data_IF_225405083936
#
_entry.id   IF_225405083936
#
_cell.length_a   1.000
_cell.length_b   1.000
_cell.length_c   1.000
_cell.angle_alpha   90.00
_cell.angle_beta   90.00
_cell.angle_gamma   90.00
#
_symmetry.space_group_name_H-M   'P 1'
#
loop_
_entity.id
_entity.type
_entity.pdbx_description
1 polymer ?
#
# COMPACT_ATOMS: atom_id res chain seq x y z
N UNK A 1 -19.82 -45.58 26.29
CA UNK A 1 -20.38 -44.24 25.61
C UNK A 1 -20.27 -42.88 26.73
N UNK A 2 -19.89 -42.22 26.26
CA UNK A 2 -19.25 -41.12 27.29
C UNK A 2 -20.90 -39.96 26.36
N UNK A 3 -21.41 -39.29 27.79
CA UNK A 3 -22.11 -38.25 27.70
C UNK A 3 -21.58 -36.72 27.40
N UNK A 4 -21.60 -35.90 26.62
CA UNK A 4 -20.71 -34.64 26.67
C UNK A 4 -21.00 -33.77 27.84
N UNK A 5 -20.41 -33.09 28.26
CA UNK A 5 -20.58 -32.14 29.27
C UNK A 5 -20.53 -30.70 28.51
N UNK A 6 -21.34 -30.44 28.87
CA UNK A 6 -22.75 -29.54 28.66
C UNK A 6 -22.06 -28.42 29.70
N UNK A 7 -22.20 -27.05 28.55
CA UNK A 7 -21.33 -25.73 29.87
C UNK A 7 -21.93 -25.73 31.11
N UNK A 8 -23.58 -25.94 30.93
CA UNK A 8 -24.16 -26.01 32.14
C UNK A 8 -25.12 -27.53 32.52
N UNK A 9 -25.38 -27.54 33.93
CA UNK A 9 -25.42 -28.89 34.01
C UNK A 9 -27.56 -28.70 34.10
N UNK A 10 -28.43 -29.84 34.58
CA UNK A 10 -29.45 -29.64 34.38
C UNK A 10 -29.85 -29.31 36.35
N UNK A 11 -29.08 -28.69 37.15
CA UNK A 11 -29.20 -28.18 38.22
C UNK A 11 -29.05 -26.88 38.44
N UNK A 12 -28.77 -26.58 36.97
CA UNK A 12 -28.28 -24.89 36.73
C UNK A 12 -26.59 -24.41 37.11
N UNK A 13 -25.91 -24.69 37.26
CA UNK A 13 -24.42 -24.90 37.46
C UNK A 13 -23.17 -24.55 36.75
N UNK A 14 -22.69 -23.49 36.09
CA UNK A 14 -21.83 -23.22 35.08
C UNK A 14 -20.54 -24.68 35.09
N UNK A 15 -19.91 -24.94 34.37
CA UNK A 15 -18.74 -25.55 34.73
C UNK A 15 -19.09 -27.19 35.90
N UNK A 16 -20.32 -27.05 36.31
CA UNK A 16 -20.49 -28.11 37.53
C UNK A 16 -19.83 -27.85 38.97
N UNK A 17 -19.15 -26.67 39.00
CA UNK A 17 -18.52 -26.28 40.16
C UNK A 17 -18.90 -24.63 40.74
N UNK A 18 -19.95 -24.00 39.96
CA UNK A 18 -20.63 -22.84 40.52
C UNK A 18 -21.79 -22.61 39.91
N UNK A 19 -22.54 -22.11 40.96
CA UNK A 19 -23.92 -21.99 40.93
C UNK A 19 -24.24 -20.49 39.65
N UNK A 20 -25.16 -20.89 38.62
CA UNK A 20 -25.38 -19.80 37.50
C UNK A 20 -25.37 -18.35 38.01
N UNK A 21 -26.48 -18.25 39.49
CA UNK A 21 -27.16 -17.45 39.55
C UNK A 21 -26.20 -16.38 40.43
N UNK A 22 -25.06 -17.31 41.09
CA UNK A 22 -23.87 -16.77 41.92
C UNK A 22 -23.07 -16.30 40.89
N UNK A 23 -22.70 -16.46 39.84
CA UNK A 23 -21.84 -16.08 38.60
C UNK A 23 -22.90 -14.79 38.14
N UNK A 24 -23.43 -14.66 37.87
CA UNK A 24 -24.71 -13.70 37.28
C UNK A 24 -24.30 -12.48 38.96
N UNK A 25 -24.39 -12.70 39.74
CA UNK A 25 -24.46 -12.27 40.79
C UNK A 25 -23.34 -11.28 40.92
N UNK A 26 -21.96 -12.15 41.12
CA UNK A 26 -20.70 -11.55 41.04
C UNK A 26 -20.23 -10.62 39.60
N UNK A 27 -21.05 -11.48 38.23
CA UNK A 27 -20.86 -10.05 37.29
C UNK A 27 -21.51 -8.90 37.45
N UNK A 28 -22.58 -8.96 38.22
CA UNK A 28 -23.42 -7.97 38.53
C UNK A 28 -22.62 -6.69 39.43
N UNK A 29 -22.42 -7.31 40.25
CA UNK A 29 -21.49 -6.75 41.52
C UNK A 29 -20.09 -6.24 41.14
N UNK A 30 -19.60 -6.96 39.93
CA UNK A 30 -18.39 -6.39 39.10
C UNK A 30 -18.79 -5.37 38.40
N UNK A 31 -20.26 -4.84 37.37
CA UNK A 31 -20.27 -4.55 36.45
C UNK A 31 -21.09 -3.04 37.65
N UNK A 32 -21.76 -3.59 38.95
CA UNK A 32 -22.18 -2.12 39.74
C UNK A 32 -20.46 -1.52 40.21
N UNK A 33 -19.49 -2.58 39.88
CA UNK A 33 -18.25 -1.78 41.20
C UNK A 33 -17.20 -0.96 39.95
N UNK A 34 -17.21 -1.55 38.75
CA UNK A 34 -17.13 -0.41 37.46
C UNK A 34 -17.74 1.07 37.06
N UNK A 35 -19.27 0.47 37.27
CA UNK A 35 -20.29 2.12 37.70
C UNK A 35 -20.47 2.73 38.56
N UNK A 36 -19.59 2.44 40.11
CA UNK A 36 -19.64 2.95 40.96
C UNK A 36 -18.75 3.56 41.49
N UNK A 37 -17.92 3.47 40.77
CA UNK A 37 -16.65 4.68 41.32
C UNK A 37 -16.83 5.75 40.93
N UNK A 38 -17.82 6.05 40.04
CA UNK A 38 -18.09 7.73 39.47
C UNK A 38 -19.31 8.08 40.66
N UNK A 39 -19.70 7.94 41.61
CA UNK A 39 -20.69 7.88 42.51
C UNK A 39 -20.32 8.21 43.72
N UNK A 40 -19.79 8.46 44.30
CA UNK A 40 -19.38 8.94 46.21
C UNK A 40 -18.38 10.11 45.71
N UNK A 41 -19.09 11.29 46.06
CA UNK A 41 -18.93 12.52 46.41
C UNK A 41 -20.38 13.25 46.08
N UNK A 42 -21.34 13.50 47.27
CA UNK A 42 -22.84 14.29 47.37
C UNK A 42 -22.71 14.92 49.03
N UNK A 43 -21.44 15.13 49.66
CA UNK A 43 -21.21 16.77 50.56
C UNK A 43 -21.36 17.71 50.07
N UNK A 44 -22.36 18.55 51.13
CA UNK A 44 -23.32 19.51 50.71
C UNK A 44 -22.37 21.03 50.90
N UNK A 45 -22.25 21.41 50.08
CA UNK A 45 -22.29 23.18 49.25
C UNK A 45 -21.90 23.58 48.35
N UNK A 46 -22.95 24.74 47.93
CA UNK A 46 -23.11 25.55 46.90
C UNK A 46 -23.48 25.30 45.58
N UNK A 47 -25.08 25.55 45.09
CA UNK A 47 -25.38 25.36 44.07
C UNK A 47 -24.73 26.60 42.83
N UNK A 48 -23.46 26.46 42.30
CA UNK A 48 -23.01 26.41 41.22
C UNK A 48 -23.73 24.81 39.98
N UNK A 49 -24.53 25.42 39.32
CA UNK A 49 -24.85 24.23 38.45
C UNK A 49 -23.62 23.98 37.68
N UNK A 50 -23.31 22.47 37.78
CA UNK A 50 -21.95 22.58 36.71
C UNK A 50 -22.68 22.75 35.42
N UNK A 51 -21.55 23.60 34.84
CA UNK A 51 -21.59 24.37 33.45
C UNK A 51 -22.14 22.53 32.56
N UNK A 52 -23.39 22.45 31.59
CA UNK A 52 -23.68 21.52 31.19
C UNK A 52 -22.97 21.07 29.98
N UNK A 53 -22.46 20.06 29.81
CA UNK A 53 -21.29 19.85 29.07
C UNK A 53 -22.03 19.09 28.06
N UNK A 54 -21.33 19.83 26.96
CA UNK A 54 -21.68 19.13 25.18
C UNK A 54 -20.68 18.15 24.81
N UNK A 55 -20.63 17.23 24.33
CA UNK A 55 -19.81 16.51 23.37
C UNK A 55 -19.62 16.67 21.67
N UNK A 56 -18.62 16.90 20.99
CA UNK A 56 -18.74 16.66 19.69
C UNK A 56 -17.41 16.17 19.09
N UNK A 57 -17.12 15.36 18.09
CA UNK A 57 -16.31 14.55 17.59
C UNK A 57 -15.49 15.68 16.94
N UNK A 58 -14.00 15.37 16.62
CA UNK A 58 -12.79 16.23 15.97
C UNK A 58 -12.25 14.68 15.27
N UNK A 59 -11.63 15.66 13.69
CA UNK A 59 -10.37 14.57 13.52
C UNK A 59 -9.40 15.43 13.60
N UNK A 60 -8.82 15.20 14.04
CA UNK A 60 -6.87 15.45 14.96
C UNK A 60 -6.00 14.42 13.90
N UNK A 61 -5.43 15.39 13.14
CA UNK A 61 -3.93 15.49 12.48
C UNK A 61 -2.68 15.35 13.03
N UNK A 62 -2.14 14.44 13.51
CA UNK A 62 -1.33 14.90 14.64
C UNK A 62 0.38 14.88 14.22
N UNK A 63 0.36 15.21 12.60
CA UNK A 63 1.17 15.16 11.63
C UNK A 63 2.25 13.39 11.52
N UNK A 64 3.37 13.66 11.45
CA UNK A 64 4.42 12.70 11.04
C UNK A 64 5.31 12.56 12.73
N UNK A 65 5.03 11.36 13.67
CA UNK A 65 5.21 10.51 14.70
C UNK A 65 6.53 9.81 14.56
N UNK A 66 7.26 10.02 15.96
CA UNK A 66 7.92 8.96 16.04
C UNK A 66 7.71 7.37 16.54
N UNK A 67 8.36 6.01 15.90
CA UNK A 67 7.73 5.01 16.17
C UNK A 67 7.49 4.77 17.61
N UNK A 68 8.28 5.44 18.58
CA UNK A 68 7.82 5.61 20.47
C UNK A 68 6.78 5.92 20.64
N UNK A 69 6.22 6.96 19.78
CA UNK A 69 4.92 7.60 19.93
C UNK A 69 3.86 7.02 19.97
N UNK A 70 3.79 6.28 18.20
CA UNK A 70 2.86 5.75 17.54
C UNK A 70 2.20 4.36 18.12
N UNK A 71 3.23 4.00 19.00
CA UNK A 71 3.12 2.71 19.19
C UNK A 71 2.31 2.60 21.02
N UNK A 72 2.17 4.04 21.27
CA UNK A 72 1.55 4.43 22.94
C UNK A 72 0.14 5.31 22.55
N UNK A 73 -0.11 5.65 21.31
CA UNK A 73 -1.31 6.12 20.78
C UNK A 73 -2.65 5.14 20.66
N UNK A 74 -3.14 5.37 21.33
CA UNK A 74 -4.50 3.99 21.63
C UNK A 74 -5.66 4.46 21.34
N UNK A 75 -7.35 3.89 21.00
CA UNK A 75 -8.06 4.03 21.46
C UNK A 75 -8.66 4.08 22.61
N UNK A 76 -9.01 5.10 23.28
CA UNK A 76 -9.40 5.51 24.99
C UNK A 76 -8.80 5.92 25.55
N UNK A 77 -7.26 6.65 24.82
CA UNK A 77 -6.56 7.64 25.41
C UNK A 77 -7.70 9.09 25.86
N UNK A 78 -7.20 9.34 26.87
CA UNK A 78 -7.64 10.92 27.02
C UNK A 78 -6.70 11.67 27.98
N UNK A 79 -7.24 13.06 27.66
CA UNK A 79 -6.43 14.35 28.08
C UNK A 79 -7.75 15.14 28.74
N UNK A 80 -7.08 15.65 30.09
CA UNK A 80 -8.27 16.72 30.55
C UNK A 80 -7.41 18.34 30.91
N UNK A 81 -7.50 19.16 29.64
CA UNK A 81 -6.64 20.30 29.67
C UNK A 81 -7.14 21.28 30.96
N UNK A 82 -8.38 20.90 31.37
CA UNK A 82 -9.24 21.59 32.37
C UNK A 82 -10.37 21.39 32.98
N UNK A 83 -11.01 21.66 34.51
CA UNK A 83 -11.55 20.85 34.90
C UNK A 83 -13.04 20.21 34.59
N UNK A 84 -13.18 21.03 33.16
CA UNK A 84 -14.20 20.77 32.21
C UNK A 84 -14.47 20.50 31.03
N UNK A 85 -13.05 19.86 30.62
CA UNK A 85 -13.01 20.03 29.10
C UNK A 85 -11.74 18.56 29.06
N UNK A 86 -12.63 17.49 27.99
CA UNK A 86 -12.10 16.40 28.24
C UNK A 86 -11.60 16.05 26.76
N UNK A 87 -10.71 15.61 26.31
CA UNK A 87 -10.52 14.90 24.91
C UNK A 87 -10.26 12.95 24.84
N UNK A 88 -10.81 12.38 24.23
CA UNK A 88 -10.99 10.64 24.26
C UNK A 88 -10.70 10.63 23.10
N UNK A 89 -9.83 10.45 22.75
CA UNK A 89 -9.43 9.22 21.14
C UNK A 89 -10.42 7.92 21.22
N UNK A 90 -11.22 8.34 20.22
CA UNK A 90 -12.27 7.23 19.67
C UNK A 90 -11.82 6.42 18.65
N UNK A 91 -11.02 6.92 17.95
CA UNK A 91 -10.30 5.97 16.81
C UNK A 91 -8.93 6.65 16.02
N UNK A 92 -8.22 5.16 15.54
CA UNK A 92 -6.79 5.89 15.65
C UNK A 92 -6.39 4.99 14.41
N UNK A 93 -6.24 5.98 13.24
CA UNK A 93 -5.33 5.67 11.41
C UNK A 93 -4.18 5.98 11.45
N UNK A 94 -2.95 5.12 11.00
CA UNK A 94 -2.00 5.00 10.91
C UNK A 94 -1.65 5.10 9.01
N UNK A 95 -0.50 6.39 8.92
CA UNK A 95 -0.28 5.68 7.38
C UNK A 95 1.51 5.97 7.43
N UNK A 96 2.01 5.30 6.39
CA UNK A 96 3.31 5.05 6.48
C UNK A 96 3.42 6.63 5.68
N UNK A 97 5.21 7.25 6.26
CA UNK A 97 5.38 8.28 5.40
C UNK A 97 6.33 8.24 5.75
N UNK A 98 7.49 7.84 4.34
CA UNK A 98 9.12 7.91 3.99
C UNK A 98 9.59 7.67 5.58
N UNK A 99 9.21 6.09 5.68
CA UNK A 99 10.00 5.80 7.08
C UNK A 99 9.37 5.71 8.57
N UNK A 100 8.46 6.88 8.45
CA UNK A 100 7.79 7.55 9.70
C UNK A 100 6.65 7.08 9.84
N UNK A 101 5.88 7.32 10.92
CA UNK A 101 4.25 6.58 10.73
C UNK A 101 3.13 8.85 10.76
N UNK A 102 2.30 8.62 10.04
CA UNK A 102 1.46 9.44 9.99
C UNK A 102 0.78 9.29 11.39
N UNK A 103 -0.04 10.02 11.96
CA UNK A 103 -0.96 9.57 12.36
C UNK A 103 -2.22 11.07 11.97
N UNK A 104 -3.29 9.94 12.66
CA UNK A 104 -4.78 10.74 12.38
C UNK A 104 -5.32 9.92 13.40
N UNK A 105 -6.39 10.90 14.38
CA UNK A 105 -6.93 10.25 15.21
C UNK A 105 -8.94 11.01 15.62
N UNK A 106 -9.49 10.21 15.57
CA UNK A 106 -10.44 10.36 15.89
C UNK A 106 -10.66 10.92 17.05
N UNK A 107 -11.56 11.67 17.57
CA UNK A 107 -11.19 11.98 18.99
C UNK A 107 -12.95 12.65 19.52
N UNK A 108 -13.53 12.26 20.30
CA UNK A 108 -14.67 12.90 21.18
C UNK A 108 -14.26 14.50 22.37
N UNK A 109 -14.30 15.28 22.17
CA UNK A 109 -14.36 16.60 23.23
C UNK A 109 -15.58 16.72 24.16
N UNK A 110 -15.59 16.59 25.08
CA UNK A 110 -16.53 17.38 26.21
C UNK A 110 -16.04 18.51 26.54
N UNK A 111 -17.31 19.56 26.54
CA UNK A 111 -16.73 20.46 27.15
C UNK A 111 -18.26 21.39 27.39
N UNK A 112 -18.55 22.10 28.08
CA UNK A 112 -19.21 23.24 28.28
C UNK A 112 -19.46 23.74 26.75
N UNK A 113 -21.26 24.14 26.82
CA UNK A 113 -22.16 24.70 25.33
C UNK A 113 -22.04 25.80 25.62
N UNK A 114 -21.71 26.84 24.60
CA UNK A 114 -21.73 27.97 24.30
C UNK A 114 -22.47 28.57 23.03
N UNK A 115 -23.95 28.48 23.20
CA UNK A 115 -24.62 28.71 21.72
C UNK A 115 -24.94 27.25 21.33
N UNK A 116 -24.61 27.20 19.91
CA UNK A 116 -24.62 25.53 19.63
C UNK A 116 -23.49 24.93 19.20
N UNK A 117 -22.34 25.34 19.91
CA UNK A 117 -20.95 24.49 20.40
C UNK A 117 -20.33 24.86 21.40
N UNK A 118 -19.33 23.29 21.65
CA UNK A 118 -18.56 23.46 23.10
C UNK A 118 -17.23 24.57 22.64
N UNK A 119 -16.99 24.92 24.09
CA UNK A 119 -15.91 25.75 24.42
C UNK A 119 -15.08 24.73 25.03
N UNK A 120 -14.05 23.90 24.01
CA UNK A 120 -12.90 23.33 25.12
C UNK A 120 -11.94 24.31 24.60
N UNK A 121 -11.17 23.94 26.33
CA UNK A 121 -10.18 24.98 26.46
C UNK A 121 -10.70 26.42 26.38
N UNK A 122 -11.54 26.89 26.59
CA UNK A 122 -12.18 28.55 26.52
C UNK A 122 -12.09 28.39 25.08
N UNK A 123 -12.16 27.84 24.15
CA UNK A 123 -12.38 28.02 22.78
C UNK A 123 -13.07 27.14 21.90
N UNK A 124 -13.72 27.61 20.69
CA UNK A 124 -14.45 26.29 19.99
C UNK A 124 -13.49 25.64 19.00
N UNK A 125 -14.06 24.63 19.20
CA UNK A 125 -13.22 23.63 18.23
C UNK A 125 -13.15 24.06 16.25
N UNK A 126 -12.32 24.41 15.91
CA UNK A 126 -12.14 25.13 14.86
C UNK A 126 -11.35 24.34 13.82
N UNK A 127 -11.34 24.16 12.63
CA UNK A 127 -10.72 23.41 11.76
C UNK A 127 -9.17 24.93 11.35
N UNK A 128 -8.25 23.81 11.76
CA UNK A 128 -6.48 24.48 12.46
C UNK A 128 -6.35 24.63 13.36
N UNK A 129 -7.32 24.92 14.30
CA UNK A 129 -7.02 24.80 15.49
C UNK A 129 -6.29 23.90 15.58
N UNK A 130 -5.37 24.03 17.21
CA UNK A 130 -4.34 22.63 17.62
C UNK A 130 -4.30 22.56 19.14
N UNK A 131 -4.75 21.35 19.74
CA UNK A 131 -4.70 20.82 20.52
C UNK A 131 -3.80 19.66 20.94
N UNK A 132 -3.39 19.80 22.38
CA UNK A 132 -2.61 19.17 23.13
C UNK A 132 -3.22 17.88 23.65
N UNK A 133 -2.55 16.73 23.15
CA UNK A 133 -2.95 15.49 23.86
C UNK A 133 -1.63 15.40 25.18
N UNK A 134 -1.87 15.28 25.74
CA UNK A 134 -0.78 14.48 26.92
C UNK A 134 -1.09 14.08 27.71
N UNK A 135 -0.48 11.97 28.18
CA UNK A 135 -1.20 11.30 29.06
C UNK A 135 0.29 11.03 29.89
N UNK A 136 0.19 9.46 30.32
CA UNK A 136 1.63 9.53 31.32
C UNK A 136 2.39 9.31 30.17
N UNK A 137 2.65 8.34 29.24
CA UNK A 137 3.14 8.07 28.05
C UNK A 137 3.46 8.00 27.01
N UNK A 138 3.20 9.98 26.55
CA UNK A 138 3.22 10.64 25.57
C UNK A 138 2.96 11.86 25.58
N UNK A 139 3.48 13.05 24.84
CA UNK A 139 2.91 14.19 24.39
C UNK A 139 3.19 14.20 23.05
N UNK A 140 1.50 14.77 22.67
CA UNK A 140 1.74 15.16 21.16
C UNK A 140 0.51 16.28 21.05
N UNK A 141 0.47 16.83 19.70
CA UNK A 141 0.00 18.12 19.60
C UNK A 141 -0.66 17.93 18.10
N UNK A 142 -2.30 17.83 17.70
CA UNK A 142 -3.08 17.64 16.88
C UNK A 142 -3.42 18.62 15.89
N UNK A 143 -3.88 18.78 14.78
CA UNK A 143 -4.46 20.26 14.15
C UNK A 143 -5.72 19.46 13.53
N UNK A 144 -6.59 20.03 13.90
CA UNK A 144 -8.34 19.99 13.81
C UNK A 144 -8.52 20.13 12.42
N UNK A 145 -8.84 19.03 11.80
CA UNK A 145 -8.81 18.66 10.34
C UNK A 145 -10.43 18.48 9.99
N UNK A 146 -11.44 18.23 10.84
CA UNK A 146 -13.05 18.36 10.68
C UNK A 146 -13.36 18.41 11.81
N UNK A 147 -14.86 18.41 12.16
CA UNK A 147 -15.73 19.13 13.47
C UNK A 147 -16.97 18.14 13.45
N UNK A 148 -17.20 17.03 14.13
CA UNK A 148 -18.60 16.69 13.97
C UNK A 148 -18.67 15.47 13.36
N UNK A 149 -19.97 14.78 13.18
CA UNK A 149 -19.55 13.41 12.84
C UNK A 149 -19.46 12.65 13.55
N UNK A 150 -19.18 10.53 13.67
CA UNK A 150 -19.42 9.53 14.11
C UNK A 150 -17.92 9.75 15.15
N UNK A 151 -17.82 8.50 15.63
CA UNK A 151 -16.80 7.95 16.46
C UNK A 151 -15.50 7.40 15.64
N UNK A 152 -15.78 6.92 14.21
CA UNK A 152 -14.87 6.33 13.95
C UNK A 152 -14.45 7.21 12.51
N UNK A 153 -13.02 6.99 12.21
CA UNK A 153 -12.65 7.82 11.08
C UNK A 153 -12.99 7.10 9.47
N UNK A 154 -14.06 7.55 9.17
CA UNK A 154 -14.50 6.81 7.65
C UNK A 154 -13.27 7.01 6.72
N UNK A 155 -13.00 5.82 6.38
CA UNK A 155 -12.10 5.23 5.38
C UNK A 155 -12.87 4.99 3.86
N UNK A 156 -11.89 5.24 3.32
CA UNK A 156 -12.38 4.06 1.71
C UNK A 156 -11.79 3.57 0.40
N UNK A 157 -11.88 2.75 0.75
CA UNK A 157 -10.48 1.77 -0.47
C UNK A 157 -10.61 2.00 -1.79
N UNK A 158 -9.52 2.31 -1.82
CA UNK A 158 -8.61 3.30 -3.17
C UNK A 158 -7.81 2.20 -4.35
N UNK A 159 -8.00 1.68 -5.39
CA UNK A 159 -7.57 0.65 -5.76
C UNK A 159 -6.52 2.10 -6.56
N UNK A 160 -5.18 1.17 -6.93
CA UNK A 160 -4.35 1.64 -7.44
C UNK A 160 -2.94 0.58 -8.30
N UNK A 161 -2.33 1.30 -8.86
CA UNK A 161 -1.32 0.37 -9.56
C UNK A 161 -0.09 0.87 -9.61
N UNK A 162 1.01 0.84 -8.74
CA UNK A 162 2.53 1.36 -8.35
C UNK A 162 3.45 0.65 -9.20
N UNK A 163 4.25 1.43 -9.83
CA UNK A 163 5.08 0.95 -10.22
C UNK A 163 6.76 1.15 -9.65
N UNK A 164 7.40 0.37 -8.98
CA UNK A 164 8.56 0.67 -8.80
C UNK A 164 9.50 -0.41 -9.28
N UNK A 165 11.08 0.02 -8.82
CA UNK A 165 11.94 -0.76 -9.25
C UNK A 165 12.94 -1.30 -8.06
N UNK A 166 12.96 -2.35 -8.09
CA UNK A 166 12.97 -3.19 -6.73
C UNK A 166 14.14 -4.60 -7.24
N UNK A 167 15.16 -4.97 -6.30
CA UNK A 167 15.61 -5.78 -6.32
C UNK A 167 15.63 -7.49 -6.58
N UNK A 168 15.95 -8.77 -7.27
CA UNK A 168 14.80 -9.56 -7.47
C UNK A 168 14.81 -10.46 -6.32
N UNK A 169 15.49 -9.86 -5.17
CA UNK A 169 15.37 -10.57 -4.34
C UNK A 169 14.40 -10.00 -2.90
N UNK A 170 14.23 -8.57 -3.28
CA UNK A 170 12.36 -8.26 -2.66
C UNK A 170 11.41 -8.27 -3.15
N UNK A 171 11.51 -8.39 -5.32
CA UNK A 171 10.36 -8.30 -5.71
C UNK A 171 9.51 -9.83 -5.42
N UNK A 172 10.90 -10.81 -5.66
CA UNK A 172 10.38 -12.20 -5.06
C UNK A 172 9.65 -12.56 -3.62
N UNK A 173 9.82 -11.38 -2.75
CA UNK A 173 9.08 -11.67 -1.64
C UNK A 173 7.42 -10.84 -1.52
N UNK A 174 7.56 -10.46 -2.49
CA UNK A 174 5.97 -9.54 -2.65
C UNK A 174 4.85 -10.32 -3.03
N UNK A 175 3.83 -10.68 -2.81
CA UNK A 175 2.70 -11.69 -3.10
C UNK A 175 0.83 -11.11 -2.92
N UNK A 176 0.46 -11.78 -3.90
CA UNK A 176 -1.12 -11.03 -3.84
C UNK A 176 -1.51 -11.83 -2.99
N UNK A 177 -2.81 -11.36 -2.00
CA UNK A 177 -3.07 -11.28 -0.86
C UNK A 177 -2.16 -10.33 0.38
N UNK A 178 -1.26 -10.51 0.35
CA UNK A 178 -0.17 -9.77 1.13
C UNK A 178 -1.06 -8.47 2.08
N UNK A 179 -1.35 -8.45 3.17
CA UNK A 179 -1.59 -7.33 3.72
C UNK A 179 -0.22 -6.17 3.90
N UNK A 180 -0.59 -4.75 3.74
CA UNK A 180 0.62 -4.18 4.34
C UNK A 180 -0.05 -3.25 5.38
N UNK A 181 0.69 -3.66 6.53
CA UNK A 181 0.43 -3.04 8.02
C UNK A 181 1.55 -1.69 8.42
N UNK A 182 0.81 -0.89 9.27
CA UNK A 182 1.42 0.16 9.72
C UNK A 182 0.95 -0.17 11.31
N UNK A 183 1.81 -0.33 12.34
CA UNK A 183 1.56 -0.28 13.83
C UNK A 183 0.43 -1.42 14.18
N UNK A 184 0.84 -2.42 13.42
CA UNK A 184 -0.16 -3.73 13.25
C UNK A 184 -1.72 -3.07 12.51
N UNK A 185 -2.37 -2.13 12.42
CA UNK A 185 -2.93 -2.05 11.34
C UNK A 185 -3.40 -1.83 9.76
N UNK A 186 -3.86 -2.80 9.27
CA UNK A 186 -3.86 -2.82 7.80
C UNK A 186 -4.51 -1.73 7.31
N UNK A 187 -3.44 -0.86 6.42
CA UNK A 187 -3.47 -0.07 5.42
C UNK A 187 -3.78 0.20 4.07
N UNK A 188 -2.98 -1.34 3.21
CA UNK A 188 -3.29 -1.45 2.22
C UNK A 188 -3.06 -2.96 2.09
N UNK A 189 -3.61 -3.97 0.64
CA UNK A 189 -3.67 -4.83 0.90
C UNK A 189 -2.86 -5.18 -1.06
N UNK A 190 -2.06 -5.77 -1.08
CA UNK A 190 -1.52 -6.35 -2.34
C UNK A 190 -2.39 -7.39 -2.97
N UNK A 191 -3.13 -6.56 -4.10
CA UNK A 191 -3.82 -7.78 -5.01
C UNK A 191 -3.09 -8.20 -6.16
N UNK A 192 -2.07 -7.74 -6.40
CA UNK A 192 -0.99 -8.08 -7.71
C UNK A 192 0.10 -7.76 -7.68
N UNK A 193 0.88 -8.77 -8.22
CA UNK A 193 2.57 -8.53 -9.09
C UNK A 193 2.59 -8.79 -9.88
N UNK A 194 3.59 -7.84 -10.46
CA UNK A 194 4.15 -8.25 -12.27
C UNK A 194 5.27 -7.56 -12.00
N UNK A 195 5.79 -8.52 -11.91
CA UNK A 195 7.62 -8.27 -12.32
C UNK A 195 7.97 -8.44 -13.61
N UNK A 196 8.80 -7.71 -14.42
CA UNK A 196 9.64 -8.04 -15.65
C UNK A 196 11.46 -7.18 -15.32
N UNK A 197 11.77 -8.26 -15.78
CA UNK A 197 13.16 -8.10 -16.28
C UNK A 197 13.98 -6.97 -16.86
N UNK A 198 14.62 -6.44 -16.14
CA UNK A 198 15.91 -4.68 -16.70
C UNK A 198 16.99 -5.26 -17.34
N UNK A 199 17.19 -4.32 -17.73
CA UNK A 199 18.82 -4.51 -18.53
C UNK A 199 19.55 -4.90 -16.88
N UNK A 200 19.40 -4.66 -15.89
CA UNK A 200 20.15 -5.49 -14.71
C UNK A 200 19.27 -6.66 -14.19
N UNK A 201 19.85 -7.52 -14.34
CA UNK A 201 19.43 -9.21 -13.86
C UNK A 201 19.28 -9.06 -12.53
N UNK A 202 19.71 -7.81 -11.70
CA UNK A 202 19.31 -8.17 -10.16
C UNK A 202 18.52 -6.92 -9.99
N UNK A 203 17.86 -6.18 -10.86
CA UNK A 203 16.67 -5.16 -10.78
C UNK A 203 15.71 -5.65 -11.93
N UNK A 204 14.51 -5.83 -10.68
CA UNK A 204 13.10 -6.20 -11.73
C UNK A 204 12.06 -4.66 -11.41
N UNK A 205 11.26 -4.32 -12.37
CA UNK A 205 10.22 -3.13 -12.53
C UNK A 205 8.95 -4.10 -12.40
N UNK A 206 9.02 -3.67 -10.85
CA UNK A 206 7.31 -4.00 -10.79
C UNK A 206 6.19 -3.33 -10.60
N UNK A 207 4.78 -3.99 -11.22
CA UNK A 207 3.82 -2.95 -11.10
C UNK A 207 2.99 -4.17 -9.82
N UNK A 208 2.90 -3.36 -9.03
CA UNK A 208 1.81 -3.47 -7.67
C UNK A 208 0.58 -2.71 -8.02
N UNK A 209 -0.74 -3.97 -7.91
CA UNK A 209 -2.19 -3.80 -8.01
C UNK A 209 -2.12 -3.21 -6.20
N UNK A 210 -2.85 -2.24 -6.07
CA UNK A 210 -3.29 -1.99 -4.47
C UNK A 210 -4.64 -1.56 -4.44
N UNK A 211 -4.74 -2.46 -3.08
CA UNK A 211 -5.90 -1.32 -2.53
C UNK A 211 -5.43 -0.98 -0.98
N UNK A 212 -5.70 0.96 -1.32
CA UNK A 212 -5.41 1.19 -0.36
C UNK A 212 -6.68 1.66 0.73
N UNK A 213 -6.60 1.77 2.21
CA UNK A 213 -7.55 2.21 2.71
C UNK A 213 -7.03 3.88 3.03
N UNK A 214 -7.93 4.93 2.75
CA UNK A 214 -7.78 5.90 2.02
C UNK A 214 -8.60 6.78 2.57
N UNK A 215 -8.17 8.01 3.05
CA UNK A 215 -9.06 9.22 3.49
C UNK A 215 -10.07 10.22 2.66
N UNK A 216 -10.77 10.72 2.81
CA UNK A 216 -11.47 12.07 1.60
C UNK A 216 -11.37 13.15 2.63
N UNK A 217 -10.62 13.96 1.89
CA UNK A 217 -10.14 15.43 3.24
C UNK A 217 -10.53 16.36 1.05
N UNK A 218 -11.55 17.51 1.77
CA UNK A 218 -11.83 18.37 0.97
C UNK A 218 -12.01 18.11 -0.26
N UNK A 219 -12.57 16.77 -1.05
CA UNK A 219 -13.00 16.00 -2.02
C UNK A 219 -12.02 14.96 -3.00
N UNK A 220 -10.50 15.38 -2.29
CA UNK A 220 -9.56 14.80 -2.65
C UNK A 220 -9.24 13.27 -1.84
N UNK A 221 -9.09 12.15 -2.66
CA UNK A 221 -8.52 10.96 -1.62
C UNK A 221 -7.01 11.09 -1.58
N UNK A 222 -7.08 11.03 -0.26
CA UNK A 222 -5.64 10.88 0.40
C UNK A 222 -5.27 9.60 1.34
N UNK A 223 -3.86 9.10 0.88
CA UNK A 223 -3.32 8.25 1.60
C UNK A 223 -1.99 8.97 2.28
N UNK A 224 -2.28 9.02 3.82
CA UNK A 224 -1.00 9.89 4.54
C UNK A 224 -1.38 10.98 3.85
N UNK A 225 -0.01 11.93 3.46
CA UNK A 225 -0.19 12.92 2.80
C UNK A 225 -0.10 13.09 1.11
N UNK A 226 -0.06 11.70 0.89
CA UNK A 226 -0.04 11.61 -0.68
C UNK A 226 -1.81 11.30 -1.08
N UNK A 227 -1.48 12.51 -2.06
CA UNK A 227 -3.07 12.69 -2.57
C UNK A 227 -2.79 11.78 -3.75
N UNK A 228 -4.26 10.83 -4.15
CA UNK A 228 -4.12 9.52 -4.79
C UNK A 228 -4.43 9.96 -6.11
N UNK A 229 -2.96 9.93 -6.66
CA UNK A 229 -3.21 10.40 -8.58
C UNK A 229 -2.31 10.01 -9.47
N UNK A 230 -1.87 9.76 -10.55
CA UNK A 230 -0.95 9.32 -11.52
C UNK A 230 0.06 10.16 -11.86
N UNK A 231 1.12 9.36 -11.13
CA UNK A 231 2.43 10.20 -11.51
C UNK A 231 3.01 10.74 -10.02
N UNK A 232 2.21 10.52 -8.64
CA UNK A 232 2.24 10.75 -7.35
C UNK A 232 3.50 9.83 -7.06
N UNK A 233 4.55 9.76 -6.07
CA UNK A 233 5.08 8.52 -5.84
C UNK A 233 4.31 8.07 -3.77
N UNK A 234 4.35 6.52 -3.93
CA UNK A 234 4.43 6.51 -3.18
C UNK A 234 4.90 5.78 -2.28
N UNK A 235 5.26 5.76 -0.60
CA UNK A 235 6.25 4.51 0.25
C UNK A 235 5.19 3.59 1.49
N UNK A 236 5.81 2.47 0.80
CA UNK A 236 5.14 1.55 1.83
C UNK A 236 6.20 0.36 2.53
N UNK A 237 5.73 0.21 3.75
CA UNK A 237 6.55 -0.65 4.46
C UNK A 237 5.98 -1.96 3.75
N UNK A 238 6.43 -3.16 3.46
CA UNK A 238 6.24 -4.55 2.89
C UNK A 238 7.13 -4.98 3.78
N UNK A 239 6.52 -6.32 3.52
CA UNK A 239 7.70 -7.52 4.15
C UNK A 239 8.94 -7.77 3.43
N UNK A 240 9.43 -7.12 2.28
CA UNK A 240 10.18 -7.25 1.19
C UNK A 240 10.97 -5.68 1.29
N UNK A 241 10.60 -5.11 2.84
CA UNK A 241 11.09 -3.53 3.02
C UNK A 241 10.26 -2.16 2.88
N UNK A 242 11.19 -1.47 2.23
CA UNK A 242 10.23 -0.06 2.21
C UNK A 242 9.98 -0.09 0.33
N UNK A 243 9.14 -0.30 -0.35
CA UNK A 243 8.65 0.26 -1.68
C UNK A 243 8.74 1.45 -2.02
N UNK A 244 9.13 1.89 -2.76
CA UNK A 244 9.18 3.45 -3.11
C UNK A 244 8.42 3.43 -4.70
N UNK A 245 7.42 3.73 -4.78
CA UNK A 245 6.97 3.37 -6.23
C UNK A 245 6.14 4.82 -6.68
N UNK A 246 5.56 4.48 -7.91
CA UNK A 246 5.06 5.75 -8.85
C UNK A 246 3.29 5.29 -8.93
N UNK A 247 2.59 5.96 -8.90
CA UNK A 247 0.90 5.31 -9.11
C UNK A 247 0.91 5.92 -10.55
N UNK A 248 1.06 4.83 -11.29
CA UNK A 248 0.76 4.60 -12.74
C UNK A 248 -0.87 4.69 -12.82
N UNK A 249 -1.71 4.05 -12.34
CA UNK A 249 -3.35 4.10 -12.66
C UNK A 249 -3.89 4.07 -11.01
N UNK A 250 -5.37 4.68 -11.04
CA UNK A 250 -6.21 4.93 -10.37
C UNK A 250 -6.89 4.50 -10.64
N UNK A 251 -8.37 3.81 -9.48
CA UNK A 251 -9.77 2.72 -9.78
C UNK A 251 -9.57 1.83 -10.56
N UNK A 252 -8.03 1.05 -9.84
CA UNK A 252 -7.65 -0.35 -10.22
C UNK A 252 -6.39 -1.17 -9.93
N UNK A 253 -7.01 -2.15 -9.91
CA UNK A 253 -5.91 -3.09 -9.39
C UNK A 253 -4.75 -4.12 -10.21
N UNK A 254 -5.18 -3.49 -11.42
CA UNK A 254 -4.34 -4.27 -12.74
C UNK A 254 -3.82 -3.28 -13.76
N UNK A 255 -2.79 -3.49 -14.13
CA UNK A 255 -1.88 -2.84 -15.47
C UNK A 255 -3.41 -2.74 -16.49
N UNK A 256 -3.18 -1.54 -16.90
CA UNK A 256 -4.06 -1.07 -18.31
C UNK A 256 -4.16 -2.10 -19.66
N UNK A 257 -5.06 -2.52 -19.99
CA UNK A 257 -4.69 -3.17 -21.07
C UNK A 257 -5.32 -4.75 -20.59
N UNK A 258 -5.83 -5.76 -21.33
CA UNK A 258 -5.87 -7.49 -21.49
C UNK A 258 -4.69 -8.23 -21.69
N UNK A 259 -4.42 -9.09 -21.10
CA UNK A 259 -3.37 -9.70 -21.47
C UNK A 259 -3.44 -10.20 -22.49
N UNK A 260 -2.02 -10.75 -23.15
CA UNK A 260 -2.22 -11.77 -24.26
C UNK A 260 -1.17 -11.68 -24.70
N UNK A 261 -0.70 -13.16 -25.81
CA UNK A 261 0.42 -13.74 -26.31
C UNK A 261 0.79 -12.95 -27.90
N UNK A 262 1.67 -12.54 -27.93
CA UNK A 262 1.85 -12.02 -29.15
C UNK A 262 3.46 -12.54 -29.73
N UNK A 263 3.25 -13.29 -31.32
CA UNK A 263 4.59 -13.61 -31.39
C UNK A 263 5.57 -12.34 -32.04
N UNK A 264 7.14 -11.93 -31.80
CA UNK A 264 7.18 -10.93 -32.41
C UNK A 264 8.67 -11.33 -32.91
N UNK A 265 8.79 -10.88 -34.05
CA UNK A 265 10.30 -10.63 -35.02
C UNK A 265 11.14 -9.13 -33.97
N UNK A 266 12.41 -10.00 -33.02
CA UNK A 266 13.58 -9.17 -32.61
C UNK A 266 14.76 -9.39 -33.32
N UNK A 267 15.54 -8.52 -33.66
CA UNK A 267 16.87 -8.40 -34.34
C UNK A 267 18.15 -8.13 -33.62
N UNK A 268 19.26 -8.47 -32.94
CA UNK A 268 20.40 -8.31 -32.62
C UNK A 268 21.17 -8.44 -33.74
N UNK A 269 21.96 -6.43 -33.88
CA UNK A 269 22.64 -6.64 -34.80
C UNK A 269 24.41 -6.80 -34.40
N UNK A 270 25.24 -7.28 -35.51
CA UNK A 270 26.79 -7.05 -35.43
C UNK A 270 26.67 -7.62 -34.38
N UNK A 271 26.47 -9.12 -33.82
CA UNK A 271 26.87 -9.48 -32.00
C UNK A 271 28.38 -10.63 -32.58
N UNK A 272 28.92 -10.86 -31.57
CA UNK A 272 29.79 -12.14 -31.63
C UNK A 272 29.25 -12.99 -31.46
N UNK A 273 29.78 -14.26 -32.10
CA UNK A 273 29.53 -15.62 -32.34
C UNK A 273 29.41 -16.21 -30.68
N UNK A 274 30.23 -15.81 -30.07
CA UNK A 274 29.87 -16.28 -28.59
C UNK A 274 28.34 -15.84 -27.98
N UNK A 275 27.62 -15.02 -28.25
CA UNK A 275 26.79 -14.10 -28.06
C UNK A 275 25.61 -15.02 -29.29
N UNK A 276 25.97 -15.30 -30.11
CA UNK A 276 25.08 -15.77 -31.32
C UNK A 276 24.54 -16.99 -31.07
N UNK A 277 25.84 -18.37 -30.64
CA UNK A 277 25.52 -19.05 -30.43
C UNK A 277 24.80 -19.41 -29.02
N UNK A 278 24.96 -18.29 -28.16
CA UNK A 278 24.39 -18.70 -26.84
C UNK A 278 23.05 -18.70 -26.79
N UNK A 279 22.33 -18.05 -27.44
CA UNK A 279 20.56 -17.22 -27.76
C UNK A 279 20.09 -18.80 -28.61
N UNK A 280 19.25 -19.69 -27.61
CA UNK A 280 18.78 -20.83 -28.35
C UNK A 280 17.31 -20.86 -28.01
N UNK A 281 16.74 -21.56 -28.95
CA UNK A 281 14.78 -22.12 -28.76
C UNK A 281 14.44 -22.49 -27.92
N UNK A 282 13.77 -22.28 -26.67
CA UNK A 282 13.20 -22.65 -25.46
C UNK A 282 13.64 -21.72 -24.05
N UNK A 283 14.58 -20.50 -25.03
CA UNK A 283 15.11 -19.88 -23.24
C UNK A 283 13.58 -19.20 -22.98
N UNK A 284 13.76 -18.62 -21.75
CA UNK A 284 12.76 -17.57 -20.87
C UNK A 284 12.85 -17.24 -20.32
N UNK A 285 11.90 -15.60 -20.24
CA UNK A 285 12.28 -14.44 -19.03
C UNK A 285 11.06 -15.13 -18.21
N UNK A 286 11.15 -15.35 -16.99
CA UNK A 286 10.18 -15.78 -16.05
C UNK A 286 10.04 -14.95 -14.56
N UNK A 287 9.15 -14.80 -14.27
CA UNK A 287 9.01 -14.35 -12.80
C UNK A 287 7.57 -14.65 -12.02
N UNK A 288 7.86 -15.35 -10.80
CA UNK A 288 6.69 -15.78 -9.96
C UNK A 288 6.10 -17.16 -10.47
N UNK A 289 6.59 -17.83 -11.73
CA UNK A 289 6.16 -18.75 -12.52
C UNK A 289 5.12 -18.39 -13.40
N UNK A 290 5.45 -17.15 -13.93
CA UNK A 290 4.76 -16.34 -15.18
C UNK A 290 5.60 -16.49 -15.86
N UNK A 291 5.75 -17.03 -17.69
CA UNK A 291 6.79 -16.59 -18.72
C UNK A 291 5.91 -15.23 -19.07
N UNK A 292 7.30 -14.56 -19.09
CA UNK A 292 7.13 -13.37 -19.86
C UNK A 292 7.70 -13.19 -21.33
N UNK A 293 8.87 -13.61 -21.30
CA UNK A 293 8.68 -13.86 -23.02
C UNK A 293 9.35 -15.63 -23.48
N UNK A 294 9.28 -16.36 -24.65
CA UNK A 294 9.82 -17.35 -24.55
C UNK A 294 10.39 -17.18 -26.04
N UNK A 295 11.70 -17.58 -26.19
CA UNK A 295 12.47 -17.49 -27.50
C UNK A 295 11.62 -18.85 -28.17
N UNK A 296 11.00 -19.23 -29.65
CA UNK A 296 10.06 -20.09 -30.08
C UNK A 296 11.17 -20.27 -31.63
N UNK A 297 12.29 -19.08 -31.71
CA UNK A 297 12.97 -19.43 -33.31
C UNK A 297 14.11 -18.94 -33.59
N UNK A 298 15.58 -19.17 -33.59
CA UNK A 298 16.42 -18.17 -33.78
C UNK A 298 17.09 -18.40 -35.08
N UNK A 299 17.56 -17.39 -35.69
CA UNK A 299 18.04 -17.39 -37.01
C UNK A 299 19.45 -16.83 -36.84
N UNK A 300 20.29 -17.36 -37.59
CA UNK A 300 21.84 -16.66 -37.61
C UNK A 300 22.49 -16.50 -39.38
N UNK A 301 22.56 -15.06 -39.41
CA UNK A 301 23.17 -15.12 -40.50
C UNK A 301 24.52 -13.46 -40.68
N UNK A 302 26.02 -13.87 -41.16
CA UNK A 302 27.03 -13.11 -40.61
C UNK A 302 26.44 -11.65 -40.88
N UNK A 303 26.68 -11.10 -40.14
CA UNK A 303 26.24 -9.62 -39.88
C UNK A 303 26.89 -8.69 -41.30
N UNK A 304 25.70 -7.73 -41.34
CA UNK A 304 26.23 -6.54 -42.69
C UNK A 304 26.87 -5.65 -42.40
N UNK A 305 28.20 -5.21 -42.98
CA UNK A 305 28.81 -4.10 -42.73
C UNK A 305 28.74 -3.35 -44.05
N UNK A 306 29.11 -1.81 -43.41
CA UNK A 306 29.27 -0.24 -44.33
C UNK A 306 30.20 -0.58 -44.45
N UNK A 307 31.09 -0.35 -45.64
CA UNK A 307 32.87 -0.13 -46.13
C UNK A 307 33.00 1.36 -46.45
N UNK A 308 33.97 2.10 -46.64
CA UNK A 308 34.12 3.16 -47.32
C UNK A 308 35.51 3.05 -47.73
N UNK A 309 35.40 3.00 -49.45
CA UNK A 309 36.82 2.70 -50.24
C UNK A 309 37.65 4.32 -49.91
N UNK A 310 39.25 3.86 -50.20
CA UNK A 310 39.59 4.98 -50.28
C UNK A 310 39.29 6.20 -51.37
N UNK A 311 38.61 5.68 -52.24
CA UNK A 311 38.03 6.99 -53.14
C UNK A 311 36.62 7.35 -52.88
N UNK A 312 36.42 7.03 -51.24
CA UNK A 312 34.90 7.32 -50.80
C UNK A 312 33.87 7.07 -51.09
N UNK A 313 33.78 5.92 -51.78
CA UNK A 313 32.87 4.64 -52.19
C UNK A 313 32.48 3.94 -50.71
N UNK A 314 31.52 3.63 -51.35
CA UNK A 314 30.42 3.03 -50.11
C UNK A 314 30.03 1.93 -50.56
N UNK A 315 30.64 0.35 -50.06
CA UNK A 315 30.47 -0.58 -50.29
C UNK A 315 29.46 -1.64 -48.84
N UNK A 316 28.80 -2.53 -49.30
CA UNK A 316 27.87 -3.32 -48.23
C UNK A 316 28.46 -4.24 -48.39
N UNK A 317 28.95 -4.83 -47.33
CA UNK A 317 29.89 -6.24 -47.61
C UNK A 317 29.42 -6.56 -46.22
N UNK A 318 29.65 -8.68 -46.18
CA UNK A 318 29.50 -9.35 -44.87
C UNK A 318 30.61 -9.15 -43.75
N UNK A 319 30.09 -9.41 -42.56
CA UNK A 319 31.35 -8.81 -41.29
C UNK A 319 31.96 -10.56 -41.59
N UNK A 320 32.99 -10.65 -41.35
CA UNK A 320 33.48 -12.09 -41.57
C UNK A 320 33.27 -12.86 -40.34
N UNK A 321 33.39 -12.51 -38.87
CA UNK A 321 32.95 -12.96 -37.56
C UNK A 321 31.73 -12.40 -37.53
N UNK A 322 31.37 -11.76 -36.69
CA UNK A 322 30.05 -11.15 -36.05
C UNK A 322 28.99 -11.56 -36.82
N UNK A 323 28.00 -11.93 -36.38
CA UNK A 323 26.58 -12.09 -36.87
C UNK A 323 25.40 -11.47 -36.51
N UNK A 324 24.72 -11.05 -37.30
CA UNK A 324 23.27 -10.73 -36.89
C UNK A 324 22.03 -11.72 -36.73
N UNK A 325 21.58 -11.83 -35.82
CA UNK A 325 20.55 -12.79 -34.66
C UNK A 325 19.33 -12.17 -35.12
N UNK A 326 18.58 -13.10 -35.61
CA UNK A 326 16.75 -12.57 -35.61
C UNK A 326 16.46 -13.91 -34.67
N UNK A 327 15.45 -13.17 -34.00
CA UNK A 327 14.41 -14.14 -32.61
C UNK A 327 13.05 -14.08 -33.08
N UNK A 328 12.30 -15.57 -33.26
CA UNK A 328 11.10 -15.32 -33.33
C UNK A 328 10.97 -15.67 -31.39
N UNK A 329 10.12 -14.60 -30.97
CA UNK A 329 9.47 -15.15 -29.30
C UNK A 329 8.37 -14.48 -29.48
N UNK A 330 7.47 -15.38 -28.76
CA UNK A 330 6.26 -14.70 -27.83
C UNK A 330 6.53 -14.22 -26.57
N UNK A 331 6.24 -13.15 -26.85
CA UNK A 331 5.78 -11.96 -25.35
C UNK A 331 4.35 -11.77 -25.06
N UNK A 332 4.50 -12.11 -23.40
CA UNK A 332 3.45 -11.45 -23.10
C UNK A 332 2.91 -10.04 -22.91
N UNK A 333 1.95 -9.80 -23.68
CA UNK A 333 1.78 -7.98 -23.63
C UNK A 333 0.36 -8.02 -23.25
N UNK A 334 0.31 -6.45 -23.52
CA UNK A 334 -1.21 -6.28 -22.47
C UNK A 334 -1.79 -5.26 -23.90
N UNK A 335 -2.67 -5.85 -24.71
CA UNK A 335 -3.43 -5.14 -25.50
C UNK A 335 -4.08 -3.57 -24.91
N UNK A 336 -3.65 -2.21 -25.55
CA UNK A 336 -5.22 -1.67 -25.42
C UNK A 336 -5.92 -1.35 -26.55
N UNK A 337 -6.62 0.49 -26.04
CA UNK A 337 -7.34 0.58 -27.28
C UNK A 337 -6.00 1.66 -28.14
N UNK A 338 -5.14 2.12 -27.63
CA UNK A 338 -3.85 2.71 -27.76
C UNK A 338 -2.95 1.54 -28.86
N UNK A 339 -3.35 0.46 -28.55
CA UNK A 339 -2.13 -0.64 -29.16
C UNK A 339 -1.23 -1.47 -28.27
N UNK A 340 -0.57 -2.56 -28.63
CA UNK A 340 -0.09 -3.47 -28.07
C UNK A 340 1.12 -2.77 -26.59
N UNK A 341 1.22 -3.10 -25.96
CA UNK A 341 2.45 -2.96 -24.74
C UNK A 341 3.07 -4.25 -23.94
N UNK A 342 4.33 -3.86 -24.25
CA UNK A 342 5.28 -4.84 -23.63
C UNK A 342 6.11 -4.25 -22.51
N UNK A 343 5.99 -4.97 -21.15
CA UNK A 343 6.35 -4.40 -20.03
C UNK A 343 6.56 -3.11 -19.62
N UNK A 344 5.06 -2.46 -20.21
CA UNK A 344 4.34 -1.14 -19.64
C UNK A 344 4.64 -0.19 -20.87
N UNK A 345 5.64 -0.51 -22.04
CA UNK A 345 4.99 0.42 -22.94
C UNK A 345 5.38 0.07 -24.14
N UNK A 346 4.57 1.03 -24.80
CA UNK A 346 3.88 0.55 -26.07
C UNK A 346 5.29 -0.45 -27.01
N UNK A 347 4.76 -1.63 -28.05
CA UNK A 347 5.27 -2.54 -28.69
C UNK A 347 5.35 -1.68 -29.97
N UNK A 348 6.41 -1.12 -30.74
CA UNK A 348 6.40 -0.87 -32.16
C UNK A 348 7.41 -1.49 -32.40
N UNK A 349 7.58 -1.29 -34.03
CA UNK A 349 8.57 -1.43 -35.07
C UNK A 349 9.98 -0.87 -34.56
N UNK A 350 11.17 -0.79 -34.81
CA UNK A 350 12.21 -0.13 -34.28
C UNK A 350 12.79 0.08 -32.78
N UNK A 351 11.59 -0.29 -31.77
CA UNK A 351 11.85 -0.11 -30.54
C UNK A 351 12.43 -1.50 -30.17
N UNK A 352 13.64 -1.13 -29.12
CA UNK A 352 14.76 -2.00 -28.55
C UNK A 352 14.04 -2.45 -27.20
N UNK A 353 14.03 -4.06 -27.47
CA UNK A 353 13.27 -4.49 -26.02
C UNK A 353 14.22 -5.37 -24.83
N UNK A 354 14.58 -5.49 -23.71
CA UNK A 354 15.51 -6.08 -23.00
C UNK A 354 14.77 -7.53 -22.33
N UNK A 355 15.18 -8.66 -22.93
CA UNK A 355 14.73 -10.27 -22.42
C UNK A 355 15.51 -10.42 -21.37
N UNK A 356 15.08 -10.43 -20.33
CA UNK A 356 16.20 -11.46 -18.78
C UNK A 356 15.78 -12.70 -19.17
N UNK A 357 17.24 -13.57 -20.20
CA UNK A 357 16.66 -14.77 -20.47
C UNK A 357 17.41 -15.96 -19.17
N UNK A 358 16.92 -15.96 -18.31
CA UNK A 358 17.81 -16.28 -16.51
C UNK A 358 18.84 -16.32 -16.61
N UNK A 359 19.97 -17.20 -17.91
CA UNK A 359 21.61 -17.01 -17.90
C UNK A 359 22.07 -16.00 -18.92
N UNK A 360 21.20 -14.84 -19.13
CA UNK A 360 21.67 -14.01 -19.89
C UNK A 360 20.63 -12.25 -20.58
N UNK A 361 21.27 -11.74 -20.34
CA UNK A 361 20.37 -10.40 -20.72
C UNK A 361 20.73 -10.01 -21.94
N UNK A 362 19.21 -9.98 -23.06
CA UNK A 362 19.45 -9.86 -24.16
C UNK A 362 18.12 -8.54 -24.65
N UNK A 363 19.34 -7.41 -25.66
CA UNK A 363 19.19 -6.12 -25.55
C UNK A 363 18.99 -6.73 -27.44
N UNK A 364 17.37 -6.29 -28.06
CA UNK A 364 16.80 -6.56 -29.76
C UNK A 364 16.15 -5.61 -29.70
N UNK A 365 15.72 -5.50 -31.32
CA UNK A 365 15.35 -4.34 -31.89
C UNK A 365 13.64 -5.21 -32.31
N UNK A 366 12.70 -4.60 -31.97
CA UNK A 366 11.49 -4.84 -32.97
C UNK A 366 11.75 -4.93 -34.23
N UNK A 367 11.40 -6.07 -35.32
CA UNK A 367 11.57 -6.00 -36.97
C UNK A 367 9.83 -5.53 -37.12
N UNK A 368 9.24 -6.88 -36.63
CA UNK A 368 7.68 -7.31 -37.04
C UNK A 368 7.03 -8.07 -36.01
N UNK A 369 5.50 -8.26 -36.29
CA UNK A 369 4.21 -9.17 -35.11
C UNK A 369 4.17 -8.28 -34.13
N UNK A 370 4.06 -6.73 -34.38
CA UNK A 370 3.66 -6.03 -33.20
C UNK A 370 2.12 -4.99 -33.20
N UNK A 371 1.52 -5.76 -34.44
CA UNK A 371 0.17 -4.65 -34.83
C UNK A 371 -0.59 -6.24 -34.15
#
# INVERSE_FOLDING_TARGET
MKEPYGIIDDEGNLFGVVNIIDALVVVFVLAALVAGTSLVLADDSDSSSAPTTETTNVTLDLGTQPEYITSQISTGDSYSPSKNSDVTITDVYFTPQDGSTRAVVRAELSAPASGETIQYSGAPPRHGRQLKILTETYSTTGTIRDVGGGSELTTTETEVVVRADLSETDASRLSAGQPIRVQGREVATIDSVTAYGTDNPDTKTVFLGLTLQSVTYSEQQVFGETTIRPGVSLSLPTEAGLVKGKITRVGATTQRGQPATREVKLQLSNVSPLLANSISPGMTESFGGETIAQISAVQRQNATIITRGQNGEIYERTHPINQDVTVTANLSVRETDTGVTFKGQTLQQGRVVTLDLDTMTVKATVVSGHQ
#
